data_IF_412406733654
#
_entry.id   IF_412406733654
#
_cell.length_a   1.000
_cell.length_b   1.000
_cell.length_c   1.000
_cell.angle_alpha   90.00
_cell.angle_beta   90.00
_cell.angle_gamma   90.00
#
_symmetry.space_group_name_H-M   'P 1'
#
loop_
_entity.id
_entity.type
_entity.pdbx_description
1 polymer ?
#
# COMPACT_ATOMS: atom_id res chain seq x y z
N UNK A 1 6.26 6.39 13.46
CA UNK A 1 4.75 6.06 12.98
C UNK A 1 4.02 7.34 13.32
N UNK A 2 3.85 8.14 12.13
CA UNK A 2 2.51 9.52 12.34
C UNK A 2 1.07 9.10 12.61
N UNK A 3 1.22 9.68 13.79
CA UNK A 3 -0.27 9.48 14.58
C UNK A 3 -1.10 9.51 13.62
N UNK A 4 -1.29 10.57 12.44
CA UNK A 4 -2.57 11.03 12.13
C UNK A 4 -2.67 9.54 10.74
N UNK A 5 -1.57 8.97 10.46
CA UNK A 5 -2.08 7.99 9.60
C UNK A 5 -2.53 6.65 10.56
N UNK A 6 -2.48 6.21 11.97
CA UNK A 6 -3.09 5.67 12.53
C UNK A 6 -4.36 5.77 12.75
N UNK A 7 -4.49 6.48 12.88
CA UNK A 7 -6.19 7.44 12.76
C UNK A 7 -7.03 6.97 11.56
N UNK A 8 -6.52 7.28 10.95
CA UNK A 8 -7.05 6.29 9.28
C UNK A 8 -7.18 5.65 8.81
N UNK A 9 -6.22 4.75 9.32
CA UNK A 9 -6.30 2.65 9.15
C UNK A 9 -7.59 2.44 9.26
N UNK A 10 -8.50 2.44 10.39
CA UNK A 10 -9.61 1.88 10.92
C UNK A 10 -10.65 2.52 9.74
N UNK A 11 -10.78 3.92 9.49
CA UNK A 11 -11.57 4.29 8.21
C UNK A 11 -11.02 3.63 7.22
N UNK A 12 -10.28 3.33 6.69
CA UNK A 12 -9.67 2.76 4.96
C UNK A 12 -10.31 1.06 5.31
N UNK A 13 -9.96 0.37 6.54
CA UNK A 13 -10.56 -0.63 7.09
C UNK A 13 -11.42 -0.88 6.76
N UNK A 14 -12.61 -0.12 7.25
CA UNK A 14 -14.17 -0.47 7.05
C UNK A 14 -14.66 -0.51 5.74
N UNK A 15 -14.13 0.59 4.57
CA UNK A 15 -14.29 0.38 3.38
C UNK A 15 -13.76 -0.62 2.73
N UNK A 16 -12.36 -1.16 3.17
CA UNK A 16 -11.44 -2.82 2.07
C UNK A 16 -12.84 -4.00 2.96
N UNK A 17 -13.40 -3.94 4.10
CA UNK A 17 -13.73 -4.94 5.21
C UNK A 17 -15.57 -4.59 3.91
N UNK A 18 -16.09 -3.69 3.34
CA UNK A 18 -17.13 -3.58 2.84
C UNK A 18 -16.55 -4.73 1.34
N UNK A 19 -15.52 -4.58 1.05
CA UNK A 19 -15.19 -5.15 -0.39
C UNK A 19 -14.34 -6.55 -0.54
N UNK A 20 -14.75 -7.11 1.22
CA UNK A 20 -13.65 -8.33 1.47
C UNK A 20 -14.07 -9.31 0.37
N UNK A 21 -15.01 -9.79 -0.20
CA UNK A 21 -15.16 -11.07 -1.46
C UNK A 21 -14.75 -10.47 -2.75
N UNK A 22 -13.96 -9.31 -2.63
CA UNK A 22 -13.39 -8.71 -4.30
C UNK A 22 -12.11 -9.40 -4.21
N UNK A 23 -11.22 -8.85 -5.26
CA UNK A 23 -9.86 -9.56 -5.79
C UNK A 23 -8.72 -8.39 -5.18
N UNK A 24 -7.62 -8.70 -4.72
CA UNK A 24 -6.75 -8.34 -3.31
C UNK A 24 -6.45 -6.91 -4.62
N UNK A 25 -6.44 -6.86 -5.42
CA UNK A 25 -6.33 -5.44 -6.30
C UNK A 25 -7.21 -4.70 -6.34
N UNK A 26 -8.40 -4.72 -6.14
CA UNK A 26 -9.58 -3.66 -6.40
C UNK A 26 -9.77 -3.33 -4.77
N UNK A 27 -9.55 -4.15 -3.74
CA UNK A 27 -9.26 -3.91 -2.53
C UNK A 27 -8.34 -3.00 -2.10
N UNK A 28 -7.12 -3.18 -2.76
CA UNK A 28 -5.94 -1.85 -2.78
C UNK A 28 -6.59 -1.04 -3.54
N UNK A 29 -7.48 -0.85 -4.47
CA UNK A 29 -7.80 0.53 -4.94
C UNK A 29 -8.76 1.05 -4.39
N UNK A 30 -9.44 0.30 -3.88
CA UNK A 30 -10.69 0.97 -2.47
C UNK A 30 -9.76 1.72 -1.52
N UNK A 31 -8.77 0.62 -0.66
CA UNK A 31 -8.04 1.48 0.35
C UNK A 31 -7.58 2.79 -0.51
N UNK A 32 -7.05 2.64 -1.16
CA UNK A 32 -6.32 3.91 -1.68
C UNK A 32 -6.95 4.90 -1.79
N UNK A 33 -8.31 4.68 -2.57
CA UNK A 33 -9.20 6.15 -3.07
C UNK A 33 -10.05 6.69 -1.38
N UNK A 34 -10.03 5.81 -0.62
CA UNK A 34 -10.57 5.85 0.60
C UNK A 34 -9.49 6.74 1.45
N UNK A 35 -8.48 6.22 1.31
CA UNK A 35 -7.57 7.06 2.10
C UNK A 35 -7.22 8.17 1.72
N UNK A 36 -7.25 8.53 0.38
CA UNK A 36 -6.89 9.80 -0.52
C UNK A 36 -8.03 10.88 -0.14
N UNK A 37 -9.61 10.12 0.45
CA UNK A 37 -10.64 10.91 0.59
C UNK A 37 -10.33 11.77 2.00
N UNK A 38 -9.60 11.21 2.66
CA UNK A 38 -9.69 11.10 4.11
C UNK A 38 -10.14 12.89 4.68
N UNK A 39 -10.40 13.33 5.31
CA UNK A 39 -10.62 14.64 6.06
C UNK A 39 -9.19 14.96 6.83
N UNK A 40 -8.32 14.51 7.26
CA UNK A 40 -7.21 14.90 8.00
C UNK A 40 -6.32 15.42 7.19
N UNK A 41 -6.27 15.33 6.06
CA UNK A 41 -5.29 16.16 5.02
C UNK A 41 -4.41 15.72 5.15
N UNK A 42 -3.86 14.68 4.96
CA UNK A 42 -2.44 13.91 4.65
C UNK A 42 -1.68 14.41 3.46
N UNK A 43 -0.36 14.08 3.79
CA UNK A 43 0.54 14.02 2.44
C UNK A 43 0.19 12.69 1.47
N UNK A 44 0.30 12.53 0.21
CA UNK A 44 0.32 11.71 -0.50
C UNK A 44 0.93 10.39 0.00
N UNK A 45 1.79 10.64 1.04
CA UNK A 45 2.72 9.27 0.81
C UNK A 45 2.47 8.93 2.19
N UNK A 46 1.95 9.32 3.19
CA UNK A 46 1.09 9.09 4.19
C UNK A 46 -0.13 8.79 3.86
N UNK A 47 -0.90 8.73 2.69
CA UNK A 47 -2.26 8.82 2.23
C UNK A 47 -1.79 6.99 1.90
N UNK A 48 -0.89 6.99 1.08
CA UNK A 48 -0.68 5.50 0.78
C UNK A 48 -0.03 5.01 1.85
N UNK A 49 0.58 5.00 2.33
CA UNK A 49 0.72 4.00 3.77
C UNK A 49 0.07 3.83 4.56
N UNK A 50 -1.21 4.60 5.20
CA UNK A 50 -2.76 4.42 5.49
C UNK A 50 -3.08 3.36 4.81
N UNK A 51 -3.42 3.65 3.52
CA UNK A 51 -4.12 2.47 2.26
C UNK A 51 -3.37 1.21 2.37
N UNK A 52 -1.94 0.72 2.76
CA UNK A 52 -1.44 -0.33 2.58
C UNK A 52 -1.45 -0.85 4.10
N UNK A 53 -1.58 0.50 4.49
CA UNK A 53 -1.46 -0.29 6.79
C UNK A 53 -2.82 -1.28 6.58
N UNK A 54 -4.02 -0.43 6.07
CA UNK A 54 -5.13 -0.88 6.41
C UNK A 54 -5.31 -2.61 5.68
N UNK A 55 -4.70 -2.30 4.33
CA UNK A 55 -5.23 -3.47 3.28
C UNK A 55 -4.04 -4.47 4.00
N UNK A 56 -2.95 -4.36 4.52
CA UNK A 56 -2.69 -5.78 5.40
C UNK A 56 -3.26 -5.67 6.62
N UNK A 57 -4.04 -5.55 6.94
CA UNK A 57 -4.90 -5.98 8.14
C UNK A 57 -5.88 -6.67 8.06
N UNK A 58 -6.27 -6.47 6.87
CA UNK A 58 -7.57 -7.36 6.17
C UNK A 58 -7.21 -8.46 5.13
N UNK A 59 -5.87 -8.40 4.99
CA UNK A 59 -5.47 -9.21 3.87
C UNK A 59 -5.64 -11.08 4.97
N UNK A 60 -5.46 -12.00 3.95
CA UNK A 60 -4.94 -13.05 4.17
C UNK A 60 -3.74 -13.65 5.00
N UNK A 61 -3.53 -14.38 5.09
CA UNK A 61 -1.86 -14.80 5.66
C UNK A 61 -0.89 -15.31 3.90
N UNK A 62 -1.61 -15.49 2.71
CA UNK A 62 -1.34 -15.60 1.77
C UNK A 62 -0.82 -14.47 1.03
N UNK A 63 -1.79 -13.36 1.12
CA UNK A 63 -1.94 -12.08 0.49
C UNK A 63 -1.18 -11.18 1.63
N UNK A 64 -0.90 -11.17 2.92
CA UNK A 64 0.23 -10.66 3.65
C UNK A 64 1.41 -10.90 3.07
N UNK A 65 1.66 -11.77 2.65
CA UNK A 65 3.01 -12.57 2.06
C UNK A 65 3.44 -11.50 1.04
N UNK A 66 2.60 -11.97 0.06
CA UNK A 66 2.59 -11.34 -0.92
C UNK A 66 2.75 -9.77 -1.19
N UNK A 67 2.04 -9.21 -0.22
CA UNK A 67 1.90 -7.58 0.17
C UNK A 67 3.11 -6.91 0.89
N UNK A 68 3.58 -7.80 2.17
CA UNK A 68 5.46 -7.44 2.58
C UNK A 68 5.99 -7.63 1.80
N UNK A 69 6.20 -8.65 0.76
CA UNK A 69 7.54 -9.24 -0.53
C UNK A 69 7.61 -7.60 -0.71
N UNK A 70 6.33 -6.98 -1.49
CA UNK A 70 6.30 -5.69 -2.29
C UNK A 70 6.94 -4.84 -1.89
N UNK A 71 5.95 -4.13 -0.23
CA UNK A 71 6.12 -3.48 0.26
C UNK A 71 7.85 -3.30 0.63
N UNK A 72 8.44 -4.66 0.99
CA UNK A 72 10.17 -4.51 1.01
C UNK A 72 10.96 -4.03 -0.32
N UNK A 73 10.38 -4.36 -1.10
CA UNK A 73 11.18 -4.06 -2.37
C UNK A 73 10.85 -2.24 -2.53
N UNK A 74 9.62 -1.96 -2.41
CA UNK A 74 9.50 -0.57 -2.07
C UNK A 74 10.06 0.07 -0.91
N UNK A 75 10.29 -0.01 0.03
CA UNK A 75 11.35 0.46 1.29
C UNK A 75 12.70 0.90 0.89
N UNK A 76 13.06 -1.03 0.03
CA UNK A 76 14.38 -1.14 -0.51
C UNK A 76 14.60 0.16 -1.82
N UNK A 77 13.84 0.38 -2.57
CA UNK A 77 13.72 1.67 -3.40
C UNK A 77 13.86 2.89 -3.55
N UNK A 78 12.83 3.11 -1.98
CA UNK A 78 12.56 4.19 -1.46
C UNK A 78 14.30 4.80 -0.83
N UNK A 79 14.90 4.01 -0.06
CA UNK A 79 16.07 3.55 0.65
C UNK A 79 17.32 4.07 -0.20
N UNK A 80 17.50 2.72 -1.26
CA UNK A 80 18.55 3.50 -2.41
C UNK A 80 18.07 4.92 -2.81
N UNK A 81 16.81 5.64 -3.35
CA UNK A 81 16.61 6.77 -3.84
C UNK A 81 17.25 7.75 -2.75
N UNK A 82 17.29 7.34 -2.01
CA UNK A 82 17.74 8.32 -0.26
C UNK A 82 18.90 8.38 -0.35
N UNK A 83 19.92 7.80 -1.13
CA UNK A 83 20.99 7.79 -0.97
C UNK A 83 21.44 6.87 0.00
N UNK A 84 20.48 5.40 1.02
CA UNK A 84 21.18 4.53 1.72
C UNK A 84 21.48 3.47 1.03
N UNK A 85 22.20 2.69 1.51
CA UNK A 85 23.41 1.74 0.25
C UNK A 85 22.06 0.77 0.88
N UNK A 86 22.00 -0.04 0.09
CA UNK A 86 20.55 -1.23 0.21
C UNK A 86 21.66 -2.32 -0.73
N UNK A 87 21.74 -3.57 -0.53
CA UNK A 87 21.60 -4.57 -1.14
C UNK A 87 20.13 -5.15 -1.90
N UNK A 88 20.49 -4.40 -2.98
CA UNK A 88 19.25 -5.03 -3.78
C UNK A 88 19.11 -6.36 -4.56
N UNK A 89 20.18 -6.98 -4.50
CA UNK A 89 20.40 -8.15 -5.08
C UNK A 89 19.82 -9.04 -4.00
N UNK A 90 19.94 -9.22 -2.47
CA UNK A 90 19.55 -9.69 -1.18
C UNK A 90 18.00 -9.59 -1.66
N UNK A 91 17.56 -8.40 -1.26
CA UNK A 91 16.21 -8.09 -1.62
C UNK A 91 14.99 -8.87 -2.31
N UNK A 92 15.99 -8.97 -3.56
CA UNK A 92 14.75 -9.12 -4.52
C UNK A 92 15.14 -11.03 -4.57
N UNK A 93 16.41 -11.80 -3.93
CA UNK A 93 16.46 -12.72 -3.82
C UNK A 93 15.19 -13.53 -2.52
N UNK A 94 15.11 -12.58 -1.96
CA UNK A 94 14.30 -13.08 -0.63
C UNK A 94 12.68 -12.52 -1.18
N UNK A 95 12.37 -11.52 -2.19
CA UNK A 95 10.98 -11.39 -2.59
C UNK A 95 10.47 -12.64 -3.77
N UNK A 96 8.86 -12.83 -2.91
CA UNK A 96 8.33 -13.42 -4.04
C UNK A 96 7.68 -12.57 -4.67
N UNK A 97 8.29 -11.79 -5.80
CA UNK A 97 7.76 -10.65 -6.76
C UNK A 97 7.14 -11.38 -7.62
N UNK A 98 6.87 -12.51 -8.07
CA UNK A 98 6.80 -13.34 -9.11
C UNK A 98 4.94 -13.10 -8.92
N UNK A 99 4.17 -12.69 -8.12
CA UNK A 99 3.05 -12.55 -7.46
C UNK A 99 2.59 -10.78 -7.00
N UNK A 100 3.22 -10.02 -7.62
CA UNK A 100 3.05 -8.60 -6.97
C UNK A 100 1.79 -8.23 -7.57
N UNK A 101 1.53 -7.39 -6.97
CA UNK A 101 0.04 -6.63 -7.51
C UNK A 101 0.19 -4.72 -8.15
N UNK A 102 1.43 -4.58 -7.82
CA UNK A 102 1.71 -3.45 -8.09
C UNK A 102 1.17 -2.25 -7.30
N UNK A 103 1.35 -2.57 -6.24
CA UNK A 103 0.61 -1.24 -5.13
C UNK A 103 1.03 0.23 -6.19
N UNK A 104 2.56 0.47 -5.85
CA UNK A 104 2.76 1.95 -6.57
C UNK A 104 2.19 2.17 -8.16
N UNK A 105 1.93 1.29 -9.02
CA UNK A 105 0.91 1.25 -9.93
C UNK A 105 -0.43 1.73 -9.92
N UNK A 106 -1.11 0.87 -9.18
CA UNK A 106 -2.75 0.87 -9.08
C UNK A 106 -2.48 2.21 -7.80
N UNK A 107 -1.32 2.90 -7.27
CA UNK A 107 -1.50 4.35 -6.71
C UNK A 107 -1.77 5.31 -7.60
N UNK A 108 -0.63 5.27 -8.52
CA UNK A 108 -0.99 6.18 -9.42
C UNK A 108 -2.01 6.29 -10.82
N UNK A 109 -2.72 4.92 -10.88
CA UNK A 109 -3.80 4.62 -11.49
C UNK A 109 -4.81 5.26 -10.88
N UNK A 110 -5.07 5.27 -9.43
CA UNK A 110 -6.02 5.95 -8.66
C UNK A 110 -6.12 7.46 -8.58
N UNK A 111 -4.94 8.08 -8.60
CA UNK A 111 -4.61 9.25 -8.97
C UNK A 111 -5.18 9.77 -9.88
N UNK A 112 -4.70 9.20 -11.12
CA UNK A 112 -5.21 9.60 -12.34
C UNK A 112 -6.62 9.98 -12.52
N UNK A 113 -7.23 9.29 -12.13
CA UNK A 113 -8.80 8.75 -12.21
C UNK A 113 -9.65 9.91 -11.91
N UNK A 114 -8.99 10.50 -10.73
CA UNK A 114 -9.85 11.55 -10.13
C UNK A 114 -9.43 13.53 -10.83
N UNK A 115 -8.56 13.37 -11.89
CA UNK A 115 -8.54 14.19 -12.74
C UNK A 115 -9.74 14.41 -14.40
N UNK A 116 -10.33 13.71 -14.03
CA UNK A 116 -11.80 13.58 -15.14
C UNK A 116 -12.48 13.93 -14.25
#
# INVERSE_FOLDING_TARGET
>A
MNDRVVIIIPEVRAAVQAHAEESLEERAKVAMRAARKSWLGLSDNENFSAAIGALVLEATPEERNRLEAEIRVLKALNAAIDGVPVNLATVLEGGQIDNAIGLNSLWHEVKAEEVT
#
